data_IF_486203445497
#
_entry.id   IF_486203445497
#
_cell.length_a   1.000
_cell.length_b   1.000
_cell.length_c   1.000
_cell.angle_alpha   90.00
_cell.angle_beta   90.00
_cell.angle_gamma   90.00
#
_symmetry.space_group_name_H-M   'P 1'
#
loop_
_entity.id
_entity.type
_entity.pdbx_description
1 polymer ?
#
# COMPACT_ATOMS: atom_id res chain seq x y z
N UNK A 1 1.75 16.91 -17.26
CA UNK A 1 2.68 16.36 -16.27
C UNK A 1 1.71 15.29 -16.09
N UNK A 2 2.25 14.18 -16.75
CA UNK A 2 0.84 12.59 -16.36
C UNK A 2 1.36 12.33 -15.05
N UNK A 3 0.34 12.16 -13.85
CA UNK A 3 0.12 11.94 -12.88
C UNK A 3 0.55 10.51 -12.88
N UNK A 4 1.55 10.11 -11.87
CA UNK A 4 1.96 8.75 -11.75
C UNK A 4 1.43 7.88 -11.33
N UNK A 5 0.24 8.17 -10.39
CA UNK A 5 -0.41 7.09 -10.41
C UNK A 5 -1.07 6.43 -11.52
N UNK A 6 -1.20 7.18 -12.81
CA UNK A 6 -1.57 6.32 -13.74
C UNK A 6 -0.49 5.54 -14.67
N UNK A 7 0.63 5.29 -15.03
CA UNK A 7 2.04 4.28 -14.88
C UNK A 7 1.77 3.76 -13.72
N UNK A 8 0.90 3.53 -13.05
CA UNK A 8 1.06 1.83 -12.07
C UNK A 8 -0.04 0.94 -13.03
N UNK A 9 0.61 0.00 -12.96
CA UNK A 9 -0.07 -1.38 -14.05
C UNK A 9 -1.46 -1.28 -13.02
N UNK A 10 -1.59 -1.76 -11.93
CA UNK A 10 -2.77 -2.18 -11.06
C UNK A 10 -3.61 -1.01 -11.02
N UNK A 11 -3.36 0.20 -10.86
CA UNK A 11 -4.07 1.22 -11.10
C UNK A 11 -5.00 1.71 -12.38
N UNK A 12 -3.96 1.03 -12.91
CA UNK A 12 -4.77 1.50 -14.81
C UNK A 12 -5.22 0.39 -15.36
N UNK A 13 -5.25 -1.25 -14.83
CA UNK A 13 -6.20 -2.60 -14.97
C UNK A 13 -7.09 -1.74 -14.49
N UNK A 14 -7.14 -1.69 -13.00
CA UNK A 14 -8.71 -0.67 -12.07
C UNK A 14 -9.57 -0.38 -12.73
N UNK A 15 -8.88 0.76 -13.15
CA UNK A 15 -9.61 2.28 -13.73
C UNK A 15 -10.50 1.57 -15.38
N UNK A 16 -9.86 0.51 -15.64
CA UNK A 16 -10.19 -0.23 -17.12
C UNK A 16 -11.65 -0.82 -16.55
N UNK A 17 -11.28 -1.75 -15.46
CA UNK A 17 -12.30 -2.56 -15.26
C UNK A 17 -13.27 -2.20 -14.44
N UNK A 18 -13.13 -0.59 -13.75
CA UNK A 18 -14.31 0.29 -13.03
C UNK A 18 -14.92 1.10 -13.80
N UNK A 19 -14.14 1.69 -14.70
CA UNK A 19 -14.56 2.68 -15.77
C UNK A 19 -16.64 2.50 -16.12
N UNK A 20 -17.27 3.58 -15.71
CA UNK A 20 -18.69 3.60 -16.08
C UNK A 20 -19.59 3.00 -14.64
N UNK A 21 -18.55 2.22 -13.55
CA UNK A 21 -19.43 1.25 -13.39
C UNK A 21 -19.94 1.68 -11.19
N UNK A 22 -19.21 2.93 -11.37
CA UNK A 22 -19.45 3.76 -9.95
C UNK A 22 -21.02 3.96 -9.68
N UNK A 23 -21.15 2.95 -8.29
CA UNK A 23 -22.83 2.59 -7.76
C UNK A 23 -23.25 1.57 -8.25
N UNK A 24 -22.41 0.93 -9.04
CA UNK A 24 -23.01 -0.65 -8.94
C UNK A 24 -22.92 -1.82 -7.82
N UNK A 25 -23.48 -1.87 -7.08
CA UNK A 25 -23.33 -3.17 -5.92
C UNK A 25 -22.26 -4.12 -5.56
N UNK A 26 -21.82 -4.57 -6.96
CA UNK A 26 -21.37 -5.61 -7.52
C UNK A 26 -19.93 -5.19 -7.69
N UNK A 27 -19.72 -3.65 -8.17
CA UNK A 27 -18.32 -3.06 -8.20
C UNK A 27 -17.92 -2.84 -6.82
N UNK A 28 -18.74 -2.83 -5.35
CA UNK A 28 -18.57 -2.05 -4.37
C UNK A 28 -17.31 -3.54 -3.70
N UNK A 29 -18.13 -4.72 -3.65
CA UNK A 29 -17.84 -6.13 -3.43
C UNK A 29 -16.77 -6.20 -4.28
N UNK A 30 -16.47 -6.44 -5.82
CA UNK A 30 -15.24 -6.53 -6.46
C UNK A 30 -13.88 -5.48 -5.99
N UNK A 31 -14.49 -4.05 -5.52
CA UNK A 31 -13.14 -3.10 -5.10
C UNK A 31 -12.86 -3.77 -3.67
N UNK A 32 -13.85 -4.40 -2.76
CA UNK A 32 -13.42 -4.62 -1.02
C UNK A 32 -12.07 -6.40 -1.68
N UNK A 33 -12.80 -6.73 -2.53
CA UNK A 33 -12.03 -7.76 -2.76
C UNK A 33 -10.32 -7.59 -3.42
N UNK A 34 -10.37 -6.32 -3.99
CA UNK A 34 -9.24 -5.95 -4.65
C UNK A 34 -8.46 -5.29 -3.51
N UNK A 35 -8.76 -4.59 -2.52
CA UNK A 35 -8.56 -4.01 -1.11
C UNK A 35 -7.80 -5.15 -0.75
N UNK A 36 -8.63 -6.14 -0.17
CA UNK A 36 -8.12 -7.58 0.59
C UNK A 36 -6.56 -7.83 0.15
N UNK A 37 -6.95 -8.62 -1.24
CA UNK A 37 -5.93 -8.68 -2.25
C UNK A 37 -4.77 -8.18 -2.20
N UNK A 38 -4.75 -6.39 -2.58
CA UNK A 38 -3.79 -5.77 -2.47
C UNK A 38 -2.79 -5.75 -0.73
N UNK A 39 -3.73 -5.57 0.20
CA UNK A 39 -3.04 -5.50 1.79
C UNK A 39 -2.30 -7.00 1.73
N UNK A 40 -2.78 -8.22 1.66
CA UNK A 40 -2.09 -9.43 1.37
C UNK A 40 -1.08 -9.33 0.45
N UNK A 41 -1.22 -9.02 -0.48
CA UNK A 41 0.29 -9.09 -1.98
C UNK A 41 1.13 -8.22 -0.68
N UNK A 42 0.92 -7.08 -0.26
CA UNK A 42 1.99 -6.14 0.53
C UNK A 42 2.76 -6.89 1.68
N UNK A 43 2.02 -7.32 2.63
CA UNK A 43 2.59 -8.58 3.31
C UNK A 43 2.77 -9.63 2.70
N UNK A 44 2.99 -10.39 2.08
CA UNK A 44 3.82 -11.07 1.32
C UNK A 44 5.23 -10.67 1.01
N UNK A 45 4.87 -9.03 -0.08
CA UNK A 45 5.98 -9.15 -0.61
C UNK A 45 7.12 -8.18 0.59
N UNK A 46 6.92 -7.65 1.78
CA UNK A 46 7.11 -7.30 2.88
C UNK A 46 7.77 -8.55 3.17
N UNK A 47 7.52 -9.68 3.66
CA UNK A 47 8.31 -10.63 4.15
C UNK A 47 9.12 -11.09 3.29
N UNK A 48 9.34 -11.12 1.60
CA UNK A 48 10.04 -11.51 0.65
C UNK A 48 11.30 -11.03 0.28
N UNK A 49 10.66 -9.43 0.72
CA UNK A 49 12.30 -8.44 0.92
C UNK A 49 12.47 -8.58 2.17
N UNK A 50 12.14 -9.17 3.44
CA UNK A 50 12.90 -9.34 4.78
C UNK A 50 14.26 -10.35 4.09
N UNK A 51 12.90 -11.58 3.49
CA UNK A 51 14.29 -12.53 3.17
C UNK A 51 15.37 -12.17 2.28
N UNK A 52 15.23 -11.62 1.18
CA UNK A 52 16.27 -11.16 0.40
C UNK A 52 17.30 -10.24 0.90
N UNK A 53 16.88 -9.13 1.89
CA UNK A 53 17.38 -8.22 2.47
C UNK A 53 18.60 -9.14 3.16
N UNK A 54 17.99 -10.64 3.99
CA UNK A 54 19.02 -11.07 4.75
C UNK A 54 20.15 -12.11 4.10
N UNK A 55 19.27 -12.86 2.75
CA UNK A 55 20.39 -13.43 2.07
C UNK A 55 21.48 -12.06 1.12
N UNK A 56 21.12 -10.87 0.64
CA UNK A 56 22.17 -10.21 0.82
C UNK A 56 22.86 -9.57 1.23
N UNK A 57 22.55 -9.54 3.03
CA UNK A 57 23.76 -9.30 3.60
C UNK A 57 24.82 -10.28 3.78
N UNK A 58 23.97 -11.66 3.20
CA UNK A 58 25.45 -12.53 3.93
C UNK A 58 26.17 -13.07 2.58
N UNK A 59 25.54 -12.46 1.24
CA UNK A 59 26.03 -12.30 0.28
C UNK A 59 27.30 -11.57 0.02
N UNK A 60 26.61 -9.85 0.64
CA UNK A 60 27.85 -9.12 0.98
C UNK A 60 28.82 -9.21 1.46
N UNK A 61 28.57 -10.31 2.90
CA UNK A 61 30.11 -10.59 3.50
C UNK A 61 31.04 -11.42 3.06
N UNK A 62 30.47 -12.67 1.99
CA UNK A 62 30.93 -13.51 1.04
C UNK A 62 31.81 -12.58 0.24
N UNK A 63 31.37 -11.57 -0.46
CA UNK A 63 31.78 -11.13 -1.49
C UNK A 63 32.32 -10.28 -1.06
N UNK A 64 32.78 -9.40 0.26
CA UNK A 64 33.84 -9.18 0.71
C UNK A 64 35.16 -9.41 1.29
N UNK A 65 34.67 -11.01 1.80
CA UNK A 65 35.49 -11.96 2.31
C UNK A 65 36.40 -12.21 1.11
N UNK A 66 35.63 -12.48 0.00
CA UNK A 66 36.49 -13.16 -1.19
C UNK A 66 37.87 -11.87 -2.25
N UNK A 67 36.89 -10.63 -1.62
CA UNK A 67 37.83 -9.37 -2.07
C UNK A 67 38.83 -9.38 -1.54
N UNK A 68 39.00 -9.35 -0.06
CA UNK A 68 39.93 -9.48 0.90
C UNK A 68 41.02 -10.76 0.81
N UNK A 69 40.49 -11.83 0.50
CA UNK A 69 41.43 -12.85 0.42
C UNK A 69 41.93 -12.73 -1.23
N UNK A 70 41.55 -12.35 -2.19
CA UNK A 70 42.27 -12.17 -3.13
C UNK A 70 42.78 -11.28 -3.39
N UNK A 71 42.82 -10.11 -2.55
CA UNK A 71 43.60 -8.99 -2.60
C UNK A 71 45.22 -9.03 -1.60
N UNK A 72 45.02 -10.17 -0.87
CA UNK A 72 45.70 -10.83 0.21
C UNK A 72 46.84 -12.20 -0.84
N UNK A 73 46.50 -12.47 -1.25
CA UNK A 73 47.57 -13.47 -2.05
C UNK A 73 47.90 -12.97 -3.69
N UNK A 74 47.79 -11.59 -4.26
CA UNK A 74 48.06 -10.63 -5.33
C UNK A 74 49.33 -9.89 -4.78
N UNK A 75 50.10 -9.75 -5.21
CA UNK A 75 51.27 -8.46 -5.18
C UNK A 75 50.60 -7.45 -6.37
N UNK A 76 50.74 -6.32 -5.59
CA UNK A 76 49.92 -5.08 -5.72
C UNK A 76 49.82 -4.43 -7.11
N UNK A 77 50.57 -5.32 -8.18
CA UNK A 77 50.73 -5.09 -9.47
C UNK A 77 49.59 -5.44 -10.19
N UNK A 78 48.98 -6.82 -9.79
CA UNK A 78 48.28 -8.07 -10.59
C UNK A 78 46.77 -7.97 -10.06
N UNK A 79 46.73 -6.93 -8.77
CA UNK A 79 45.39 -6.95 -8.28
C UNK A 79 44.04 -6.44 -9.07
N UNK A 80 44.54 -6.04 -10.43
CA UNK A 80 43.70 -5.77 -10.96
C UNK A 80 43.29 -5.94 -12.60
N UNK A 81 43.69 -7.53 -12.79
CA UNK A 81 43.31 -8.44 -13.96
C UNK A 81 42.77 -9.52 -13.30
N UNK A 82 43.10 -9.93 -11.74
CA UNK A 82 42.99 -11.25 -11.74
C UNK A 82 41.57 -11.47 -10.74
N UNK A 83 39.92 -11.25 -11.32
CA UNK A 83 38.99 -11.38 -11.05
C UNK A 83 38.99 -12.56 -11.04
N UNK A 84 39.14 -13.77 -10.56
CA UNK A 84 39.55 -14.98 -10.69
C UNK A 84 37.52 -16.13 -10.77
N UNK A 85 37.19 -16.46 -11.99
CA UNK A 85 35.88 -16.81 -12.00
C UNK A 85 35.15 -16.99 -10.87
N UNK A 86 35.63 -17.18 -9.69
CA UNK A 86 34.72 -17.62 -8.17
C UNK A 86 34.49 -16.07 -7.91
N UNK A 87 35.31 -15.07 -8.20
CA UNK A 87 35.26 -13.89 -7.63
C UNK A 87 34.27 -12.88 -8.19
N UNK A 88 33.89 -13.40 -9.72
CA UNK A 88 33.20 -12.75 -10.57
C UNK A 88 31.75 -13.37 -10.51
N UNK A 89 31.33 -14.78 -9.77
CA UNK A 89 30.23 -15.25 -9.61
C UNK A 89 29.74 -14.64 -8.46
N UNK A 90 30.78 -14.80 -7.49
CA UNK A 90 30.43 -14.52 -6.09
C UNK A 90 29.83 -12.63 -6.40
N UNK A 91 30.06 -11.65 -7.56
CA UNK A 91 30.27 -10.41 -7.81
C UNK A 91 28.60 -10.75 -8.44
N UNK A 92 28.34 -11.94 -9.49
CA UNK A 92 27.16 -12.07 -10.02
C UNK A 92 26.18 -12.38 -8.92
N UNK A 93 26.76 -13.30 -8.29
CA UNK A 93 25.24 -13.66 -7.10
C UNK A 93 25.25 -12.46 -6.43
N UNK A 94 25.97 -11.68 -6.00
CA UNK A 94 25.50 -10.10 -5.20
C UNK A 94 24.32 -9.47 -6.30
N UNK A 95 24.88 -8.94 -7.13
CA UNK A 95 23.95 -8.23 -8.38
C UNK A 95 22.41 -8.48 -8.19
N UNK A 96 22.98 -9.90 -8.78
CA UNK A 96 21.00 -10.38 -9.09
C UNK A 96 20.21 -10.50 -7.43
N UNK A 97 21.21 -10.60 -6.14
CA UNK A 97 20.40 -10.43 -5.29
C UNK A 97 19.57 -9.01 -5.08
N UNK A 98 20.60 -7.90 -5.47
CA UNK A 98 20.63 -6.55 -5.22
C UNK A 98 19.40 -6.05 -6.06
N UNK A 99 19.07 -6.78 -7.52
CA UNK A 99 18.06 -6.38 -8.44
C UNK A 99 17.33 -7.42 -8.23
N UNK A 100 16.73 -8.40 -6.98
CA UNK A 100 15.71 -8.91 -6.95
C UNK A 100 15.23 -7.88 -5.63
N UNK A 101 15.63 -7.66 -4.99
CA UNK A 101 15.45 -6.08 -3.85
C UNK A 101 14.89 -5.11 -4.49
N UNK A 102 15.73 -4.33 -5.41
CA UNK A 102 15.09 -3.63 -6.65
C UNK A 102 14.11 -3.87 -6.83
N UNK A 103 13.46 -4.79 -7.19
CA UNK A 103 12.48 -4.84 -8.17
C UNK A 103 11.19 -5.40 -6.71
N UNK A 104 11.09 -5.77 -5.72
CA UNK A 104 10.23 -6.22 -4.75
C UNK A 104 10.16 -4.51 -3.88
N UNK A 105 11.09 -3.53 -4.08
CA UNK A 105 11.07 -2.12 -3.67
C UNK A 105 9.52 -1.10 -4.52
N UNK A 106 9.67 -1.48 -6.01
CA UNK A 106 9.08 -0.76 -6.94
C UNK A 106 7.70 -1.67 -6.53
N UNK A 107 7.82 -2.94 -6.54
CA UNK A 107 6.40 -3.74 -6.66
C UNK A 107 5.98 -2.87 -5.48
N UNK A 108 6.16 -3.28 -4.15
CA UNK A 108 5.72 -2.56 -3.24
C UNK A 108 5.46 -0.45 -3.05
N UNK A 109 6.07 -0.12 -4.03
CA UNK A 109 5.39 1.19 -4.12
C UNK A 109 4.26 1.43 -4.55
N UNK A 110 3.97 0.15 -5.76
CA UNK A 110 2.92 0.08 -7.05
C UNK A 110 1.54 -0.24 -6.11
N UNK A 111 1.50 -1.31 -4.97
CA UNK A 111 0.88 -2.20 -4.86
C UNK A 111 0.43 -0.65 -3.44
N UNK A 112 1.43 0.01 -3.21
CA UNK A 112 0.84 1.24 -1.82
C UNK A 112 0.10 2.02 -2.87
N UNK A 113 0.65 2.16 -3.53
CA UNK A 113 -0.05 3.29 -4.72
C UNK A 113 -1.48 3.04 -4.95
N UNK A 114 -2.07 1.69 -5.37
CA UNK A 114 -2.72 0.91 -5.79
C UNK A 114 -3.89 0.51 -4.47
N UNK A 115 -3.41 0.49 -3.20
CA UNK A 115 -3.84 0.63 -2.26
C UNK A 115 -4.32 2.26 -1.88
N UNK A 116 -3.67 2.96 -2.01
CA UNK A 116 -4.47 4.60 -1.55
C UNK A 116 -5.92 4.98 -2.85
N UNK A 117 -5.20 4.41 -4.11
CA UNK A 117 -6.74 4.42 -5.51
C UNK A 117 -7.11 4.14 -5.01
N UNK A 118 -7.77 2.49 -4.77
CA UNK A 118 -8.89 1.89 -4.11
C UNK A 118 -9.55 2.39 -3.22
N UNK A 119 -8.46 2.29 -1.85
CA UNK A 119 -9.42 3.31 -0.87
C UNK A 119 -10.08 4.93 -1.17
N UNK A 120 -9.75 5.54 -2.34
CA UNK A 120 -10.08 6.42 -2.61
C UNK A 120 -11.33 6.41 -3.54
N UNK A 121 -11.34 5.22 -4.37
CA UNK A 121 -12.16 4.76 -5.27
C UNK A 121 -14.08 4.21 -4.22
N UNK A 122 -13.27 3.58 -3.24
CA UNK A 122 -14.15 2.81 -1.96
C UNK A 122 -14.80 4.28 -1.61
N UNK A 123 -13.95 5.32 -1.10
CA UNK A 123 -14.36 6.78 -0.29
C UNK A 123 -15.66 7.38 -1.12
N UNK A 124 -14.93 7.27 -2.73
CA UNK A 124 -15.95 7.92 -3.96
C UNK A 124 -17.38 7.53 -3.98
N UNK A 125 -17.18 5.93 -4.02
CA UNK A 125 -18.49 5.12 -4.10
C UNK A 125 -19.33 5.34 -2.97
N UNK A 126 -19.07 5.25 -1.92
CA UNK A 126 -19.51 5.62 -0.87
C UNK A 126 -20.29 7.19 -0.52
N UNK A 127 -18.90 7.81 -1.19
CA UNK A 127 -19.93 9.19 -0.82
C UNK A 127 -21.32 9.22 -1.76
N UNK A 128 -21.41 8.50 -3.32
CA UNK A 128 -22.15 8.89 -4.09
C UNK A 128 -23.19 7.73 -3.90
N UNK A 129 -22.79 6.59 -3.18
CA UNK A 129 -23.98 5.76 -2.80
C UNK A 129 -24.95 6.18 -1.47
N UNK A 130 -23.99 6.96 -0.32
CA UNK A 130 -24.67 7.12 0.88
C UNK A 130 -25.02 8.59 1.15
N UNK A 131 -24.46 9.72 0.27
CA UNK A 131 -24.44 11.14 0.18
C UNK A 131 -26.22 11.28 0.39
N UNK A 132 -27.13 10.66 -0.02
CA UNK A 132 -28.08 11.16 0.08
C UNK A 132 -29.02 10.48 1.51
N UNK A 133 -28.39 9.82 2.38
CA UNK A 133 -28.63 9.52 3.43
C UNK A 133 -28.52 10.07 4.34
N UNK A 134 -27.31 11.26 4.33
CA UNK A 134 -26.60 11.94 5.48
C UNK A 134 -27.84 12.75 5.75
N UNK A 135 -28.43 13.68 5.07
CA UNK A 135 -29.66 14.53 5.77
C UNK A 135 -30.39 13.77 6.83
N UNK A 136 -30.74 12.75 6.61
CA UNK A 136 -31.72 11.84 7.28
C UNK A 136 -31.01 11.42 8.33
N UNK A 137 -29.82 10.81 8.65
CA UNK A 137 -29.12 10.28 9.28
C UNK A 137 -28.82 11.82 10.64
N UNK A 138 -28.28 12.63 9.81
CA UNK A 138 -28.59 13.76 10.88
C UNK A 138 -29.52 14.11 11.10
N UNK A 139 -30.79 14.17 10.67
CA UNK A 139 -32.24 14.59 11.38
C UNK A 139 -32.32 13.73 12.33
N UNK A 140 -32.31 12.27 12.19
CA UNK A 140 -32.66 11.15 13.39
C UNK A 140 -31.93 11.27 14.45
N UNK A 141 -30.35 11.55 14.26
CA UNK A 141 -29.62 11.70 15.47
C UNK A 141 -30.23 13.11 16.17
N UNK A 142 -30.30 14.17 15.95
CA UNK A 142 -30.68 14.79 16.13
C UNK A 142 -32.11 14.96 16.84
N UNK A 143 -33.25 14.21 15.85
CA UNK A 143 -34.75 13.91 17.20
C UNK A 143 -34.20 13.03 18.03
N UNK A 144 -33.73 11.94 18.19
CA UNK A 144 -32.84 10.85 19.11
C UNK A 144 -32.46 12.05 20.46
N UNK A 145 -31.04 12.58 20.08
CA UNK A 145 -30.64 13.79 21.00
C UNK A 145 -31.99 14.39 21.69
N UNK A 146 -32.64 15.11 20.95
CA UNK A 146 -33.80 16.27 21.45
C UNK A 146 -34.55 15.50 22.37
N UNK A 147 -35.17 13.76 21.78
CA UNK A 147 -35.83 13.05 22.39
C UNK A 147 -35.55 12.76 24.16
N UNK A 148 -34.10 12.37 24.04
CA UNK A 148 -33.51 12.36 25.48
C UNK A 148 -32.75 13.06 26.37
N UNK A 149 -32.75 14.25 25.99
CA UNK A 149 -33.36 15.59 26.42
C UNK A 149 -34.55 15.77 27.28
N UNK A 150 -35.82 15.02 26.98
CA UNK A 150 -37.65 15.28 27.29
C UNK A 150 -37.86 16.04 26.75
N UNK A 151 -37.29 16.74 25.03
CA UNK A 151 -37.51 18.00 24.52
C UNK A 151 -37.00 19.01 25.21
N UNK A 152 -36.31 19.24 26.26
CA UNK A 152 -35.74 20.62 26.52
C UNK A 152 -34.31 21.36 26.25
N UNK A 153 -33.88 20.47 25.41
CA UNK A 153 -32.62 20.95 24.85
C UNK A 153 -32.48 20.73 23.42
N UNK A 154 -32.08 21.39 22.50
CA UNK A 154 -31.57 21.22 21.22
C UNK A 154 -30.11 21.29 21.28
N UNK A 155 -30.00 19.81 20.52
CA UNK A 155 -28.15 19.63 20.90
C UNK A 155 -27.50 20.78 19.42
N UNK A 156 -26.36 21.05 20.24
CA UNK A 156 -25.73 22.40 20.31
C UNK A 156 -24.94 22.19 18.68
N UNK A 157 -23.99 22.80 18.17
CA UNK A 157 -23.67 22.33 17.02
C UNK A 157 -22.30 21.31 16.47
N UNK A 158 -21.44 21.92 18.07
CA UNK A 158 -20.72 20.80 18.31
C UNK A 158 -20.67 19.46 18.94
N UNK A 159 -22.39 19.19 19.28
CA UNK A 159 -22.80 17.72 19.28
C UNK A 159 -22.81 16.95 18.07
N UNK A 160 -23.47 18.02 17.12
CA UNK A 160 -24.02 17.29 15.87
C UNK A 160 -22.94 17.19 15.00
N UNK A 161 -21.77 17.57 14.93
CA UNK A 161 -20.64 17.73 14.89
C UNK A 161 -19.52 16.69 14.88
N UNK A 162 -19.81 16.27 16.08
CA UNK A 162 -19.22 14.58 16.94
C UNK A 162 -20.16 13.80 16.66
N UNK A 163 -21.35 13.42 16.61
CA UNK A 163 -22.11 12.61 15.93
C UNK A 163 -21.79 12.39 14.46
N UNK A 164 -21.75 14.05 13.60
CA UNK A 164 -21.67 13.76 12.01
C UNK A 164 -20.02 12.88 11.84
N UNK A 165 -18.78 13.28 12.77
CA UNK A 165 -18.12 12.53 12.72
C UNK A 165 -17.42 11.20 13.07
N UNK A 166 -18.68 10.37 14.03
CA UNK A 166 -18.71 9.25 14.56
C UNK A 166 -19.36 8.54 13.19
N UNK A 167 -20.47 8.99 12.61
CA UNK A 167 -21.33 8.54 11.74
C UNK A 167 -20.40 8.44 10.47
N UNK A 168 -19.63 9.57 10.00
CA UNK A 168 -18.43 9.37 8.99
C UNK A 168 -17.18 8.11 9.96
N UNK A 169 -17.36 7.94 10.45
CA UNK A 169 -16.03 7.03 11.30
C UNK A 169 -16.54 5.33 10.84
N UNK A 170 -17.68 5.42 11.24
CA UNK A 170 -18.37 4.24 10.64
C UNK A 170 -18.98 3.82 10.09
N UNK A 171 -19.19 4.88 9.00
CA UNK A 171 -19.84 4.70 7.63
C UNK A 171 -18.60 4.57 6.73
N UNK A 172 -17.59 4.87 6.69
CA UNK A 172 -16.22 4.95 6.47
C UNK A 172 -15.37 3.60 6.80
N UNK A 173 -15.69 2.91 7.54
CA UNK A 173 -15.00 1.49 8.33
C UNK A 173 -13.77 2.19 8.91
N UNK A 174 -13.65 3.13 9.05
CA UNK A 174 -12.37 3.38 10.65
C UNK A 174 -12.50 2.88 11.77
N UNK A 175 -13.15 1.86 11.96
CA UNK A 175 -13.41 1.37 13.39
C UNK A 175 -13.40 -0.39 13.25
N UNK A 176 -12.69 -1.05 12.39
CA UNK A 176 -12.31 -2.19 12.39
C UNK A 176 -10.92 -2.00 12.59
#
# INVERSE_FOLDING_TARGET
MENPIFENPIVAAAIDAFNGRVGDADAVYAVQGLLDFVRAEIGLNAARYGEVEAQLAVARRRYAEALLEAASELAPEQAVVAGGPELAARAAAYAELTDRAHRALLLHRDLRQALVFFLLLRAGDYAWTRAPLVPGVLAAAYAIAYAATGGAVAPGPASLLRIAVLVLCFLFGFLD
#
